data_IF_111011284462
#
_entry.id   IF_111011284462
#
_cell.length_a   1.000
_cell.length_b   1.000
_cell.length_c   1.000
_cell.angle_alpha   90.00
_cell.angle_beta   90.00
_cell.angle_gamma   90.00
#
_symmetry.space_group_name_H-M   'P 1'
#
loop_
_entity.id
_entity.type
_entity.pdbx_description
1 polymer ?
#
# COMPACT_ATOMS: atom_id res chain seq x y z
N UNK A 1 7.65 -12.96 1.22
CA UNK A 1 8.34 -13.58 2.44
C UNK A 1 10.09 -13.83 2.45
N UNK A 2 9.42 -15.50 1.59
CA UNK A 2 10.93 -16.14 1.54
C UNK A 2 12.20 -15.53 0.84
N UNK A 3 11.75 -14.89 -0.57
CA UNK A 3 12.68 -13.80 -1.38
C UNK A 3 12.94 -12.67 -1.10
N UNK A 4 12.54 -12.13 -0.15
CA UNK A 4 13.14 -10.87 0.88
C UNK A 4 13.71 -11.67 1.48
N UNK A 5 13.89 -12.39 2.44
CA UNK A 5 14.83 -12.92 3.31
C UNK A 5 15.77 -13.46 2.46
N UNK A 6 15.62 -14.26 1.39
CA UNK A 6 16.83 -14.64 0.94
C UNK A 6 17.69 -13.52 0.03
N UNK A 7 17.02 -12.78 -0.17
CA UNK A 7 18.08 -11.22 -0.61
C UNK A 7 19.02 -10.46 0.43
N UNK A 8 17.67 -10.24 1.69
CA UNK A 8 18.97 -10.12 2.87
C UNK A 8 19.55 -10.74 3.33
N UNK A 9 19.83 -12.14 3.54
CA UNK A 9 20.92 -13.38 3.51
C UNK A 9 22.04 -13.23 3.05
N UNK A 10 21.52 -12.77 1.08
CA UNK A 10 22.75 -12.98 0.73
C UNK A 10 23.49 -11.77 0.29
N UNK A 11 22.81 -10.92 0.80
CA UNK A 11 23.28 -8.92 1.04
C UNK A 11 24.25 -9.14 2.01
N UNK A 12 23.90 -9.51 3.58
CA UNK A 12 24.83 -9.49 4.65
C UNK A 12 26.34 -10.99 4.42
N UNK A 13 25.76 -11.59 3.59
CA UNK A 13 26.79 -12.89 3.44
C UNK A 13 28.07 -12.51 2.47
N UNK A 14 27.50 -11.44 1.67
CA UNK A 14 28.26 -10.91 0.95
C UNK A 14 29.49 -10.04 1.90
N UNK A 15 31.14 -10.60 1.54
CA UNK A 15 32.33 -9.48 2.12
C UNK A 15 32.48 -8.19 1.65
N UNK A 16 31.50 -7.40 0.37
CA UNK A 16 32.16 -6.31 0.16
C UNK A 16 30.51 -5.61 0.28
N UNK A 17 29.44 -5.91 1.22
CA UNK A 17 28.31 -5.87 1.66
C UNK A 17 28.01 -4.35 2.03
N UNK A 18 29.68 -3.62 2.57
CA UNK A 18 29.98 -2.50 2.93
C UNK A 18 30.27 -1.46 2.01
N UNK A 19 30.33 -2.12 0.79
CA UNK A 19 30.68 -1.44 -0.21
C UNK A 19 29.41 -0.84 -1.18
N UNK A 20 28.29 -1.84 -1.04
CA UNK A 20 26.92 -1.55 -1.43
C UNK A 20 25.74 -0.93 -1.59
N UNK A 21 25.09 -1.14 -1.89
CA UNK A 21 23.80 0.01 -2.10
C UNK A 21 23.01 -1.13 -0.60
N UNK A 22 22.97 0.16 0.52
CA UNK A 22 22.27 -0.55 1.55
C UNK A 22 20.66 -1.09 1.05
N UNK A 23 20.28 -2.05 1.53
CA UNK A 23 18.35 -2.15 1.45
C UNK A 23 18.01 -1.77 2.50
N UNK A 24 17.82 -0.42 2.39
CA UNK A 24 16.87 0.10 3.72
C UNK A 24 15.43 0.14 4.23
N UNK A 25 14.63 -0.12 3.04
CA UNK A 25 13.33 -0.78 3.12
C UNK A 25 13.05 -1.56 2.44
N UNK A 26 11.76 -2.37 2.71
CA UNK A 26 11.09 -3.13 1.85
C UNK A 26 9.67 -2.87 1.30
N UNK A 27 9.45 -2.44 0.00
CA UNK A 27 8.24 -1.23 -0.57
C UNK A 27 7.31 -2.51 -1.23
N UNK A 28 6.26 -2.61 -0.87
CA UNK A 28 4.70 -3.61 -1.61
C UNK A 28 3.77 -2.64 -1.99
N UNK A 29 3.34 -3.02 -3.51
CA UNK A 29 2.29 -2.61 -3.53
C UNK A 29 0.59 -3.45 -3.32
N UNK A 30 0.13 -2.95 -2.76
CA UNK A 30 -1.25 -3.64 -2.43
C UNK A 30 -2.58 -3.03 -2.37
N UNK A 31 -3.31 -3.75 -3.81
CA UNK A 31 -3.06 -4.46 -4.62
C UNK A 31 -1.85 -4.02 -5.46
N UNK A 32 -1.27 -4.81 -6.55
CA UNK A 32 -0.76 -4.89 -7.60
C UNK A 32 -1.26 -3.99 -8.70
N UNK A 33 -0.24 -3.44 -9.96
CA UNK A 33 -0.32 -3.34 -11.02
C UNK A 33 -1.27 -4.46 -12.04
N UNK A 34 -1.33 -5.69 -11.16
CA UNK A 34 -1.63 -6.77 -11.67
C UNK A 34 -3.25 -7.44 -11.64
N UNK A 35 -3.44 -6.49 -10.24
CA UNK A 35 -4.56 -7.12 -9.59
C UNK A 35 -4.43 -7.93 -8.49
N UNK A 36 -3.30 -8.82 -8.02
CA UNK A 36 -3.06 -9.30 -7.26
C UNK A 36 -3.05 -8.67 -6.10
N UNK A 37 -3.51 -9.70 -4.51
CA UNK A 37 -3.84 -8.95 -3.44
C UNK A 37 -2.75 -9.72 -2.72
N UNK A 38 -1.94 -9.18 -1.54
CA UNK A 38 -1.24 -10.46 -0.25
C UNK A 38 -2.27 -10.69 0.66
N UNK A 39 -1.96 -12.08 0.77
CA UNK A 39 -2.77 -12.86 1.96
C UNK A 39 -2.46 -11.85 3.14
N UNK A 40 -3.36 -11.69 4.48
CA UNK A 40 -3.04 -11.66 5.82
C UNK A 40 -1.63 -12.13 5.96
N UNK A 41 -1.33 -13.66 5.97
CA UNK A 41 -0.21 -14.67 6.11
C UNK A 41 0.79 -14.18 5.65
N UNK A 42 0.81 -13.60 4.52
CA UNK A 42 1.58 -12.99 3.21
C UNK A 42 2.49 -11.93 3.74
N UNK A 43 1.50 -11.00 4.25
CA UNK A 43 1.32 -9.62 5.25
C UNK A 43 2.81 -9.82 6.52
N UNK A 44 1.92 -10.83 7.68
CA UNK A 44 2.50 -11.21 8.28
C UNK A 44 3.89 -11.92 8.48
N UNK A 45 4.39 -12.78 7.42
CA UNK A 45 5.50 -13.27 7.44
C UNK A 45 6.12 -12.72 6.18
N UNK A 46 5.90 -11.15 5.43
CA UNK A 46 7.00 -9.87 5.38
C UNK A 46 6.91 -9.04 6.36
N UNK A 47 6.27 -8.80 7.65
CA UNK A 47 6.51 -7.98 8.11
C UNK A 47 7.19 -8.85 9.31
N UNK A 48 7.54 -9.90 9.76
CA UNK A 48 8.46 -10.75 10.42
C UNK A 48 9.95 -10.49 10.02
N UNK A 49 9.82 -10.80 8.54
CA UNK A 49 11.29 -11.18 7.59
C UNK A 49 11.85 -9.44 7.90
N UNK A 50 11.14 -7.97 7.44
CA UNK A 50 11.33 -6.67 7.75
C UNK A 50 12.15 -6.11 9.17
N UNK A 51 11.34 -7.20 10.38
CA UNK A 51 12.03 -6.71 11.71
C UNK A 51 13.26 -7.21 11.67
N UNK A 52 13.28 -8.69 11.60
CA UNK A 52 14.23 -9.55 11.72
C UNK A 52 15.61 -8.85 10.92
N UNK A 53 15.30 -7.82 9.80
CA UNK A 53 16.53 -7.32 9.08
C UNK A 53 16.12 -5.76 9.51
N UNK A 54 15.61 -5.16 10.41
CA UNK A 54 15.68 -4.09 10.80
C UNK A 54 14.71 -2.93 9.69
N UNK A 55 14.70 -3.32 8.76
CA UNK A 55 13.88 -3.14 6.97
C UNK A 55 13.01 -2.73 7.89
N UNK A 56 12.27 -1.06 7.56
CA UNK A 56 10.99 -0.66 7.74
C UNK A 56 9.78 -1.29 6.24
N UNK A 57 8.69 -1.82 6.76
CA UNK A 57 7.59 -2.33 6.01
C UNK A 57 6.78 -1.61 5.25
N UNK A 58 7.09 -0.78 3.85
CA UNK A 58 6.24 0.33 3.05
C UNK A 58 5.09 0.15 2.15
N UNK A 59 3.84 0.03 2.58
CA UNK A 59 3.04 -0.43 1.52
C UNK A 59 2.43 0.31 0.85
N UNK A 60 2.49 0.78 -0.77
CA UNK A 60 1.46 1.46 -1.82
C UNK A 60 0.46 0.94 -1.91
N UNK A 61 -0.34 1.88 -0.99
CA UNK A 61 -1.81 1.46 -1.50
C UNK A 61 -2.71 2.31 -2.35
N UNK A 62 -2.31 3.03 -3.43
CA UNK A 62 -2.38 3.26 -4.68
C UNK A 62 -4.12 2.96 -5.19
N UNK A 63 -4.30 2.06 -4.69
CA UNK A 63 -5.67 1.05 -4.96
C UNK A 63 -5.92 0.44 -3.64
N UNK A 64 -6.04 0.65 -2.57
CA UNK A 64 -5.95 0.58 -1.44
C UNK A 64 -7.41 0.07 -1.00
N UNK A 65 -8.23 1.01 -2.06
CA UNK A 65 -9.64 0.99 -1.33
C UNK A 65 -10.39 -0.17 -2.84
N UNK A 66 -10.05 -0.23 -3.66
CA UNK A 66 -10.26 -1.67 -4.40
C UNK A 66 -10.01 -3.10 -3.97
N UNK A 67 -8.51 -3.22 -3.31
CA UNK A 67 -8.05 -4.43 -2.61
C UNK A 67 -8.96 -4.52 -1.34
N UNK A 68 -9.40 -3.64 -0.39
CA UNK A 68 -10.00 -4.19 1.07
C UNK A 68 -11.67 -4.43 0.82
N UNK A 69 -11.85 -3.79 -0.51
CA UNK A 69 -13.59 -4.37 -0.68
C UNK A 69 -13.55 -5.73 -1.98
N UNK A 70 -12.67 -6.38 -2.20
CA UNK A 70 -12.54 -7.49 -3.04
C UNK A 70 -12.85 -8.54 -2.43
N UNK A 71 -13.72 -9.70 -2.55
CA UNK A 71 -14.21 -10.77 -2.41
C UNK A 71 -13.24 -11.57 -1.87
N UNK A 72 -11.88 -11.52 -2.56
CA UNK A 72 -10.73 -12.37 -1.94
C UNK A 72 -9.76 -11.85 -1.33
N UNK A 73 -10.11 -11.22 -0.32
CA UNK A 73 -9.63 -10.21 0.59
C UNK A 73 -9.74 -10.39 1.91
N UNK A 74 -8.34 -10.97 2.46
CA UNK A 74 -8.94 -11.29 3.69
C UNK A 74 -7.73 -10.64 4.89
N UNK A 75 -7.61 -9.12 4.56
CA UNK A 75 -6.72 -7.87 4.99
C UNK A 75 -7.61 -6.72 5.06
N UNK A 76 -7.77 -6.39 6.61
CA UNK A 76 -8.19 -5.41 6.56
C UNK A 76 -7.41 -3.83 7.05
N UNK A 77 -7.57 -2.61 7.24
CA UNK A 77 -7.12 -1.64 7.27
C UNK A 77 -6.12 -1.63 8.52
N UNK A 78 -6.87 -1.87 10.01
CA UNK A 78 -6.32 -2.48 11.12
C UNK A 78 -5.23 -3.29 11.00
N UNK A 79 -5.01 -4.12 10.30
CA UNK A 79 -3.80 -5.21 9.89
C UNK A 79 -2.91 -4.45 9.18
N UNK A 80 -3.41 -3.84 8.36
CA UNK A 80 -2.04 -2.87 7.36
C UNK A 80 -1.20 -2.32 8.25
N UNK A 81 -1.98 -1.76 9.21
CA UNK A 81 -1.75 -0.65 10.56
C UNK A 81 -1.09 -1.18 11.28
N UNK A 82 -1.56 -2.65 11.80
CA UNK A 82 -0.44 -3.28 12.59
C UNK A 82 0.89 -3.83 12.06
N UNK A 83 0.82 -4.37 11.03
CA UNK A 83 1.84 -5.03 9.98
C UNK A 83 2.86 -4.34 9.46
N UNK A 84 2.55 -3.14 8.80
CA UNK A 84 3.44 -2.13 7.97
C UNK A 84 3.84 -1.34 8.91
N UNK A 85 5.21 -0.51 8.53
CA UNK A 85 5.66 0.69 9.75
C UNK A 85 5.31 1.77 8.75
N UNK A 86 4.72 2.06 7.29
CA UNK A 86 4.40 3.11 7.00
C UNK A 86 3.45 2.81 5.71
N UNK A 87 2.33 3.05 5.43
CA UNK A 87 1.39 3.10 4.26
C UNK A 87 0.96 4.37 3.91
N UNK A 88 0.48 3.87 2.24
CA UNK A 88 -0.32 5.19 2.13
C UNK A 88 -2.01 4.96 1.87
N UNK A 89 -2.87 5.66 1.61
CA UNK A 89 -3.83 5.21 1.41
C UNK A 89 -4.63 5.98 -0.08
N UNK A 90 -4.39 5.56 -0.96
CA UNK A 90 -4.73 5.82 -2.38
C UNK A 90 -6.12 6.93 -2.62
N UNK A 91 -6.08 7.74 -2.86
CA UNK A 91 -7.29 8.91 -2.93
C UNK A 91 -7.63 9.28 -4.24
N UNK A 92 -7.18 9.54 -5.27
CA UNK A 92 -7.35 9.73 -6.88
C UNK A 92 -7.81 8.91 -7.72
N UNK A 93 -7.81 7.51 -7.25
CA UNK A 93 -8.28 6.81 -7.89
C UNK A 93 -10.02 6.58 -7.00
N UNK A 94 -9.94 6.90 -5.83
CA UNK A 94 -11.30 6.51 -5.28
C UNK A 94 -12.22 7.62 -4.59
N UNK A 95 -12.16 8.57 -5.77
CA UNK A 95 -12.87 9.47 -5.58
C UNK A 95 -12.15 11.22 -5.47
N UNK A 96 -11.03 11.01 -4.72
CA UNK A 96 -10.10 12.18 -4.52
C UNK A 96 -9.57 13.28 -5.60
N UNK A 97 -10.06 14.42 -5.38
CA UNK A 97 -9.60 15.12 -6.68
C UNK A 97 -7.87 15.34 -6.80
N UNK A 98 -7.21 15.37 -5.87
CA UNK A 98 -5.77 15.25 -5.53
C UNK A 98 -5.88 14.25 -4.41
N UNK A 99 -4.03 14.25 -4.05
CA UNK A 99 -3.57 13.98 -2.98
C UNK A 99 -3.97 12.66 -2.67
N UNK A 100 -2.89 11.81 -1.52
CA UNK A 100 -2.71 10.81 -0.88
C UNK A 100 -2.83 11.27 0.28
N UNK A 101 -3.47 10.00 1.06
CA UNK A 101 -2.69 9.98 2.93
C UNK A 101 -1.66 9.07 3.61
N UNK A 102 -0.76 9.72 3.97
CA UNK A 102 0.43 8.65 4.44
C UNK A 102 0.33 8.26 5.75
N UNK A 103 0.29 7.21 6.00
CA UNK A 103 0.17 6.77 7.36
C UNK A 103 1.24 6.33 8.38
N UNK A 104 1.67 6.59 9.41
CA UNK A 104 2.62 6.42 10.37
C UNK A 104 1.88 5.68 11.75
N UNK A 105 1.22 4.49 11.46
CA UNK A 105 0.75 3.76 12.39
C UNK A 105 1.16 3.75 13.87
N UNK A 106 2.21 3.88 13.40
CA UNK A 106 2.91 3.25 14.90
C UNK A 106 3.01 4.50 15.95
N UNK A 107 2.64 5.53 15.36
CA UNK A 107 3.40 6.97 15.48
C UNK A 107 5.04 7.52 15.89
N UNK A 108 5.31 6.35 14.68
CA UNK A 108 7.09 6.60 14.23
C UNK A 108 7.50 7.17 13.25
N UNK A 109 6.87 8.19 12.88
CA UNK A 109 7.16 9.29 11.72
C UNK A 109 8.74 9.51 12.25
N UNK A 110 9.44 9.66 11.36
CA UNK A 110 10.96 10.12 11.47
C UNK A 110 10.96 11.32 11.99
N UNK A 111 11.98 11.84 12.92
CA UNK A 111 12.24 12.73 14.13
C UNK A 111 12.22 13.84 12.52
N UNK A 112 11.63 15.01 13.30
CA UNK A 112 11.63 16.61 12.00
C UNK A 112 10.88 16.16 10.64
N UNK A 113 9.86 15.10 10.71
CA UNK A 113 9.47 14.93 10.00
C UNK A 113 8.48 15.87 8.81
N UNK A 114 7.99 16.91 9.45
CA UNK A 114 7.67 18.06 8.79
C UNK A 114 8.82 19.16 8.59
N UNK A 115 9.43 19.27 9.00
CA UNK A 115 10.94 19.58 8.30
C UNK A 115 11.26 19.24 7.34
N UNK A 116 11.50 17.95 6.63
CA UNK A 116 12.06 17.44 6.00
C UNK A 116 11.00 17.40 4.82
N UNK A 117 9.23 17.32 5.01
CA UNK A 117 8.30 17.50 4.03
C UNK A 117 8.65 19.15 3.95
N UNK A 118 8.97 20.24 4.37
CA UNK A 118 9.00 21.72 4.24
C UNK A 118 10.16 21.80 3.23
N UNK A 119 11.72 21.14 3.99
CA UNK A 119 12.51 21.27 2.43
C UNK A 119 12.19 20.53 1.24
N UNK A 120 11.15 19.91 1.57
CA UNK A 120 11.37 18.95 -0.42
C UNK A 120 10.20 19.83 -0.94
N UNK A 121 9.48 21.11 -0.53
CA UNK A 121 8.32 21.85 -0.76
C UNK A 121 7.13 21.26 -1.03
N UNK A 122 7.21 19.82 -0.36
CA UNK A 122 5.79 19.22 -0.23
C UNK A 122 4.51 19.98 1.08
N UNK A 123 5.39 20.70 1.71
CA UNK A 123 4.29 21.38 2.94
C UNK A 123 3.39 22.61 2.33
N UNK A 124 2.10 22.20 2.07
CA UNK A 124 1.57 23.24 1.34
C UNK A 124 0.81 23.74 2.51
N UNK A 125 1.18 25.19 2.16
CA UNK A 125 0.30 26.69 3.21
C UNK A 125 -1.06 26.52 3.40
N UNK A 126 -1.72 26.45 2.07
CA UNK A 126 -3.26 25.90 2.24
C UNK A 126 -4.00 24.53 2.10
N UNK A 127 -3.13 23.05 2.76
CA UNK A 127 -3.45 21.90 2.47
C UNK A 127 -4.80 20.96 2.84
N UNK A 128 -5.76 22.31 3.45
CA UNK A 128 -7.31 21.95 3.99
C UNK A 128 -7.94 21.38 2.90
N UNK A 129 -7.94 21.60 1.38
CA UNK A 129 -8.65 20.85 0.65
C UNK A 129 -8.51 19.72 0.59
N UNK A 130 -7.08 19.13 0.38
CA UNK A 130 -6.72 17.37 1.12
C UNK A 130 -7.24 16.99 1.93
N UNK A 131 -7.20 17.72 2.93
CA UNK A 131 -7.69 17.19 4.27
C UNK A 131 -9.27 16.79 4.43
N UNK A 132 -9.65 17.78 3.48
CA UNK A 132 -11.06 17.99 3.52
C UNK A 132 -12.02 16.77 2.55
N UNK A 133 -10.96 16.15 1.68
CA UNK A 133 -11.57 15.52 0.79
C UNK A 133 -11.38 13.93 1.79
N UNK A 134 -10.14 13.57 2.83
CA UNK A 134 -10.18 12.13 3.51
C UNK A 134 -11.16 12.52 4.39
N UNK A 135 -11.32 13.33 5.11
CA UNK A 135 -12.62 13.38 6.30
C UNK A 135 -13.93 13.13 4.99
N UNK A 136 -14.39 13.40 4.13
CA UNK A 136 -15.49 13.31 3.65
C UNK A 136 -15.11 11.41 2.86
N UNK A 137 -14.23 11.32 2.04
CA UNK A 137 -14.07 10.12 2.01
C UNK A 137 -14.29 8.69 3.14
N UNK A 138 -13.76 9.33 4.10
CA UNK A 138 -13.95 8.10 5.56
C UNK A 138 -14.96 8.69 6.49
N UNK A 139 -15.81 9.38 6.15
CA UNK A 139 -17.25 9.65 6.29
C UNK A 139 -18.47 9.06 6.02
N UNK A 140 -19.16 8.31 6.83
CA UNK A 140 -19.70 6.66 6.49
C UNK A 140 -19.57 5.84 5.43
N UNK A 141 -18.30 5.80 5.24
CA UNK A 141 -17.82 4.15 4.99
C UNK A 141 -17.86 4.96 3.11
N UNK A 142 -18.08 6.40 2.84
CA UNK A 142 -18.17 6.54 1.46
C UNK A 142 -16.90 6.01 0.46
N UNK A 143 -15.34 5.69 1.20
CA UNK A 143 -14.51 5.65 0.79
C UNK A 143 -14.77 3.94 0.17
N UNK A 144 -15.24 3.40 0.89
CA UNK A 144 -15.17 1.73 0.56
C UNK A 144 -16.86 1.43 -0.29
N UNK A 145 -17.43 2.09 -0.38
CA UNK A 145 -18.85 2.35 -1.13
C UNK A 145 -18.27 2.19 -2.75
N UNK A 146 -17.63 3.61 -2.96
CA UNK A 146 -16.97 4.10 -4.01
C UNK A 146 -16.64 2.74 -4.48
N UNK A 147 -14.99 2.03 -3.73
CA UNK A 147 -14.72 1.04 -4.24
C UNK A 147 -15.04 0.20 -4.47
N UNK A 148 -16.39 -0.56 -3.92
CA UNK A 148 -17.40 -1.80 -4.22
C UNK A 148 -17.79 -1.36 -5.69
N UNK A 149 -18.20 -0.33 -5.74
CA UNK A 149 -19.08 0.10 -6.87
C UNK A 149 -17.98 -0.37 -7.98
N UNK A 150 -16.60 -0.24 -8.53
CA UNK A 150 -15.45 0.24 -9.22
C UNK A 150 -15.11 -1.48 -9.54
N UNK A 151 -15.07 -2.33 -8.27
CA UNK A 151 -14.95 -3.69 -8.16
C UNK A 151 -16.50 -4.41 -8.36
N UNK A 152 -17.73 -3.89 -8.52
CA UNK A 152 -18.44 -4.57 -9.21
C UNK A 152 -18.78 -4.61 -11.07
N UNK A 153 -18.43 -3.16 -11.23
CA UNK A 153 -18.15 -2.83 -12.49
C UNK A 153 -16.90 -3.76 -13.18
N UNK A 154 -16.04 -3.70 -12.79
CA UNK A 154 -15.04 -4.65 -12.75
C UNK A 154 -15.12 -6.07 -13.60
N UNK A 155 -15.90 -6.74 -12.20
CA UNK A 155 -16.41 -7.67 -12.44
C UNK A 155 -17.29 -7.82 -13.63
N UNK A 156 -18.00 -6.94 -13.85
CA UNK A 156 -19.49 -7.20 -14.90
C UNK A 156 -18.28 -7.19 -16.59
N UNK A 157 -17.20 -6.60 -16.14
CA UNK A 157 -16.45 -6.33 -17.82
C UNK A 157 -15.70 -7.67 -17.82
N UNK A 158 -15.31 -8.37 -16.72
CA UNK A 158 -14.73 -9.32 -16.40
C UNK A 158 -15.41 -10.47 -17.26
N UNK A 159 -16.69 -10.86 -16.72
CA UNK A 159 -17.70 -11.46 -17.21
C UNK A 159 -18.10 -11.77 -18.47
N UNK A 160 -18.20 -10.66 -18.86
CA UNK A 160 -18.39 -9.95 -20.29
C UNK A 160 -17.53 -10.57 -21.34
N UNK A 161 -16.12 -10.19 -21.15
CA UNK A 161 -15.12 -10.79 -21.59
C UNK A 161 -14.93 -12.08 -22.04
N UNK A 162 -15.18 -13.04 -20.66
CA UNK A 162 -14.45 -14.47 -20.59
C UNK A 162 -16.34 -15.05 -21.52
N UNK A 163 -17.34 -14.46 -21.56
CA UNK A 163 -18.33 -14.54 -22.42
C UNK A 163 -18.13 -14.66 -23.99
N UNK A 164 -17.15 -13.87 -24.23
CA UNK A 164 -16.48 -13.68 -25.70
C UNK A 164 -15.61 -14.41 -25.76
N UNK A 165 -15.14 -15.08 -24.79
CA UNK A 165 -13.49 -15.63 -25.03
C UNK A 165 -12.26 -15.37 -24.94
N UNK A 166 -12.52 -14.30 -24.48
CA UNK A 166 -11.14 -13.80 -24.11
C UNK A 166 -10.20 -14.47 -22.84
N UNK A 167 -8.65 -14.72 -22.94
CA UNK A 167 -8.40 -15.05 -21.45
C UNK A 167 -7.77 -13.97 -20.89
N UNK A 168 -7.47 -13.96 -19.62
CA UNK A 168 -6.45 -13.23 -18.68
C UNK A 168 -5.18 -13.40 -18.56
N UNK A 169 -4.01 -12.44 -18.47
CA UNK A 169 -2.87 -12.88 -17.88
C UNK A 169 -3.04 -13.35 -16.52
N UNK A 170 -3.69 -13.47 -15.79
CA UNK A 170 -3.38 -13.36 -14.70
C UNK A 170 -5.44 -13.56 -14.69
N UNK A 171 -5.64 -14.72 -13.89
CA UNK A 171 -6.93 -14.90 -13.99
C UNK A 171 -7.48 -14.94 -12.03
#
# INVERSE_FOLDING_TARGET
AKAVKQYFADFYADGNHEHMVFPGMVYISHPTEYGTLYSKKELEELSIVCHEYDAPLYLDGARLGYGLVSEENDVTLADIASLCDAFYIGGTKVGALCGEAVVFPKNNAPKHFMTTVKQHGALLAKGRVLGVQFDTLFTDNLYFEISKNAIKTADTLKQALKEKGYTFYID
#
